data_IF_292011824542
#
_entry.id   IF_292011824542
#
_cell.length_a   1.000
_cell.length_b   1.000
_cell.length_c   1.000
_cell.angle_alpha   90.00
_cell.angle_beta   90.00
_cell.angle_gamma   90.00
#
_symmetry.space_group_name_H-M   'P 1'
#
loop_
_entity.id
_entity.type
_entity.pdbx_description
1 polymer ?
#
# COMPACT_ATOMS: atom_id res chain seq x y z
N UNK A 1 -48.85 -7.57 47.47
CA UNK A 1 -48.20 -8.60 46.64
C UNK A 1 -46.87 -7.50 47.40
N UNK A 2 -45.84 -8.03 48.11
CA UNK A 2 -44.99 -7.71 48.27
C UNK A 2 -43.73 -7.86 46.85
N UNK A 3 -42.83 -6.98 46.58
CA UNK A 3 -41.55 -7.83 45.11
C UNK A 3 -40.49 -8.09 45.95
N UNK A 4 -40.50 -9.69 45.56
CA UNK A 4 -39.12 -10.62 46.19
C UNK A 4 -37.99 -9.39 45.69
N UNK A 5 -37.26 -9.08 46.68
CA UNK A 5 -35.78 -8.65 46.53
C UNK A 5 -34.84 -10.14 46.13
N UNK A 6 -33.92 -9.78 44.83
CA UNK A 6 -33.33 -11.00 44.01
C UNK A 6 -32.27 -10.11 45.33
N UNK A 7 -31.28 -11.46 45.80
CA UNK A 7 -29.78 -11.49 46.48
C UNK A 7 -29.14 -11.05 45.06
N UNK A 8 -28.04 -10.68 45.47
CA UNK A 8 -27.28 -10.23 44.77
C UNK A 8 -26.19 -11.51 44.58
N UNK A 9 -25.68 -12.18 43.45
CA UNK A 9 -25.23 -13.16 42.87
C UNK A 9 -24.00 -13.39 43.71
N UNK A 10 -23.14 -14.06 44.00
CA UNK A 10 -21.91 -14.14 44.64
C UNK A 10 -20.66 -14.30 43.42
N UNK A 11 -19.76 -13.41 44.10
CA UNK A 11 -18.62 -13.08 43.17
C UNK A 11 -18.29 -14.33 42.41
N UNK A 12 -17.69 -13.79 41.69
CA UNK A 12 -17.06 -15.26 40.32
C UNK A 12 -15.88 -16.02 41.08
N UNK A 13 -15.79 -16.69 41.55
CA UNK A 13 -14.37 -17.83 41.66
C UNK A 13 -13.68 -17.37 40.57
N UNK A 14 -12.03 -16.66 40.76
CA UNK A 14 -11.17 -17.23 39.96
C UNK A 14 -11.05 -18.42 39.90
N UNK A 15 -10.96 -18.93 38.40
CA UNK A 15 -10.38 -20.34 38.04
C UNK A 15 -9.53 -19.86 37.89
N UNK A 16 -8.31 -20.45 38.31
CA UNK A 16 -6.72 -20.47 37.97
C UNK A 16 -6.65 -21.77 37.29
N UNK A 17 -6.57 -21.53 36.05
CA UNK A 17 -6.04 -23.19 35.16
C UNK A 17 -4.27 -23.11 34.93
N UNK A 18 -3.97 -23.84 35.09
CA UNK A 18 -2.36 -24.32 34.82
C UNK A 18 -1.72 -23.37 33.92
N UNK A 19 -0.87 -22.47 33.89
CA UNK A 19 -0.15 -22.18 33.01
C UNK A 19 -0.58 -20.00 32.68
N UNK A 20 -0.75 -19.78 34.10
CA UNK A 20 -1.18 -18.35 34.71
C UNK A 20 -2.23 -17.39 33.45
N UNK A 21 -3.18 -18.29 32.94
CA UNK A 21 -4.46 -18.13 32.31
C UNK A 21 -5.31 -17.71 33.32
N UNK A 22 -5.43 -16.22 33.13
CA UNK A 22 -6.95 -15.52 34.15
C UNK A 22 -7.79 -15.76 33.05
N UNK A 23 -9.54 -16.08 33.18
CA UNK A 23 -10.25 -15.85 32.76
C UNK A 23 -11.05 -14.78 33.91
N UNK A 24 -11.49 -13.38 32.59
CA UNK A 24 -11.91 -12.27 33.21
C UNK A 24 -13.05 -11.94 32.42
N UNK A 25 -14.63 -11.76 32.47
CA UNK A 25 -15.85 -11.60 32.10
C UNK A 25 -15.77 -11.99 30.79
N UNK A 26 -15.87 -13.77 30.44
CA UNK A 26 -15.56 -14.48 29.46
C UNK A 26 -14.35 -13.51 27.92
N UNK A 27 -13.89 -13.07 28.47
CA UNK A 27 -12.20 -12.92 27.66
C UNK A 27 -11.38 -13.90 28.26
N UNK A 28 -10.57 -14.59 27.45
CA UNK A 28 -9.38 -15.01 27.76
C UNK A 28 -7.70 -14.01 27.94
N UNK A 29 -7.67 -13.56 29.16
CA UNK A 29 -6.37 -12.78 29.17
C UNK A 29 -5.44 -13.65 29.63
N UNK A 30 -4.30 -13.48 28.36
CA UNK A 30 -2.99 -13.21 28.72
C UNK A 30 -2.03 -12.69 29.26
N UNK A 31 -1.69 -12.82 30.62
CA UNK A 31 -0.79 -11.48 31.31
C UNK A 31 0.66 -11.47 30.34
N UNK A 32 0.73 -12.56 29.70
CA UNK A 32 2.30 -12.69 28.67
C UNK A 32 2.19 -11.19 27.87
N UNK A 33 1.26 -11.06 27.62
CA UNK A 33 0.83 -9.83 26.35
C UNK A 33 0.90 -8.71 26.84
N UNK A 34 1.08 -8.40 28.41
CA UNK A 34 0.85 -6.91 28.80
C UNK A 34 1.86 -6.02 28.45
N UNK A 35 2.80 -6.50 28.87
CA UNK A 35 4.07 -6.29 28.48
C UNK A 35 4.54 -5.55 26.90
N UNK A 36 4.18 -6.73 26.27
CA UNK A 36 4.17 -6.08 24.45
C UNK A 36 3.10 -5.10 24.14
N UNK A 37 2.32 -5.69 24.98
CA UNK A 37 0.94 -4.49 24.46
C UNK A 37 1.45 -2.96 24.92
N UNK A 38 1.52 -2.92 26.07
CA UNK A 38 2.34 -1.37 27.05
C UNK A 38 3.34 -1.10 25.58
N UNK A 39 4.22 -2.01 25.45
CA UNK A 39 5.21 -1.40 24.10
C UNK A 39 4.83 -0.97 23.06
N UNK A 40 4.02 -1.60 22.91
CA UNK A 40 3.10 -0.82 21.51
C UNK A 40 2.42 0.18 21.99
N UNK A 41 1.88 0.44 22.82
CA UNK A 41 1.40 1.85 23.36
C UNK A 41 2.35 3.05 23.05
N UNK A 42 3.22 3.14 23.32
CA UNK A 42 4.36 3.35 24.20
C UNK A 42 5.00 3.91 23.22
N UNK A 43 4.95 3.12 21.80
CA UNK A 43 5.92 3.82 20.70
C UNK A 43 7.09 3.11 19.97
N UNK A 44 6.99 1.62 21.15
CA UNK A 44 8.66 1.06 21.06
C UNK A 44 8.50 0.31 19.86
N UNK A 45 9.23 -0.36 19.40
CA UNK A 45 9.65 -0.75 18.39
C UNK A 45 9.11 -2.83 18.19
N UNK A 46 8.83 -2.87 17.37
CA UNK A 46 8.31 -4.35 17.97
C UNK A 46 9.20 -5.20 16.69
N UNK A 47 9.38 -6.62 17.25
CA UNK A 47 10.14 -7.73 16.18
C UNK A 47 9.30 -8.36 15.22
N UNK A 48 9.83 -9.16 15.05
CA UNK A 48 8.85 -10.76 14.12
C UNK A 48 8.06 -11.29 15.12
N UNK A 49 8.87 -11.94 16.05
CA UNK A 49 8.50 -12.70 17.12
C UNK A 49 6.99 -12.50 17.64
N UNK A 50 7.11 -10.79 17.81
CA UNK A 50 6.34 -10.11 18.86
C UNK A 50 4.74 -9.39 17.89
N UNK A 51 5.59 -9.20 16.41
CA UNK A 51 4.52 -9.16 15.39
C UNK A 51 3.45 -10.25 15.38
N UNK A 52 4.17 -11.33 15.34
CA UNK A 52 3.37 -12.72 14.97
C UNK A 52 2.32 -12.89 16.41
N UNK A 53 2.54 -12.56 17.23
CA UNK A 53 1.68 -12.52 18.35
C UNK A 53 0.84 -11.92 18.59
N UNK A 54 1.19 -10.41 18.19
CA UNK A 54 -0.30 -9.17 17.90
C UNK A 54 -0.91 -9.65 16.65
N UNK A 55 -0.85 -11.06 15.38
CA UNK A 55 -1.32 -10.72 14.57
C UNK A 55 -2.55 -11.88 15.70
N UNK A 56 -2.60 -12.64 16.08
CA UNK A 56 -3.53 -13.18 16.60
C UNK A 56 -4.62 -12.71 17.84
N UNK A 57 -4.50 -11.47 17.97
CA UNK A 57 -5.30 -10.50 19.03
C UNK A 57 -6.57 -10.51 18.41
N UNK A 58 -7.86 -10.13 18.86
CA UNK A 58 -9.03 -9.39 18.66
C UNK A 58 -8.67 -8.50 17.40
N UNK A 59 -9.51 -8.36 16.76
CA UNK A 59 -9.57 -7.08 16.33
C UNK A 59 -9.58 -5.65 16.39
N UNK A 60 -10.58 -5.53 17.43
CA UNK A 60 -10.69 -4.39 17.76
C UNK A 60 -9.51 -3.55 18.85
N UNK A 61 -8.96 -4.81 19.13
CA UNK A 61 -7.42 -4.36 20.49
C UNK A 61 -6.50 -4.15 19.39
N UNK A 62 -6.21 -4.67 18.25
CA UNK A 62 -5.28 -4.82 17.41
C UNK A 62 -5.49 -3.21 16.83
N UNK A 63 -6.43 -3.28 16.27
CA UNK A 63 -7.05 -1.70 15.89
C UNK A 63 -6.92 -0.32 17.00
N UNK A 64 -7.25 -0.54 17.80
CA UNK A 64 -6.77 0.34 18.70
C UNK A 64 -5.31 0.76 19.09
N UNK A 65 -4.86 -0.10 19.47
CA UNK A 65 -3.27 0.03 18.99
C UNK A 65 -2.40 0.59 17.75
N UNK A 66 -3.21 -0.07 16.58
CA UNK A 66 -2.58 0.80 15.07
C UNK A 66 -3.03 2.30 15.65
N UNK A 67 -4.72 2.36 16.08
CA UNK A 67 -4.76 4.13 15.56
C UNK A 67 -3.88 4.83 16.91
N UNK A 68 -3.47 4.22 17.89
CA UNK A 68 -2.56 4.63 19.08
C UNK A 68 -1.08 4.99 18.08
N UNK A 69 -0.53 3.97 17.44
CA UNK A 69 0.41 4.42 16.26
C UNK A 69 0.43 5.12 15.62
N UNK A 70 -1.12 5.60 15.09
CA UNK A 70 -1.17 5.83 14.02
C UNK A 70 -1.20 7.76 14.73
N UNK A 71 -1.43 8.09 15.90
CA UNK A 71 -1.53 9.11 16.71
C UNK A 71 0.09 9.67 17.02
N UNK A 72 0.76 8.77 17.65
CA UNK A 72 2.21 8.88 17.82
C UNK A 72 3.37 9.65 16.58
N UNK A 73 2.80 8.66 15.31
CA UNK A 73 3.30 9.07 13.78
C UNK A 73 2.95 10.50 13.15
N UNK A 74 1.79 10.90 13.49
CA UNK A 74 1.00 12.00 13.46
C UNK A 74 1.60 13.20 14.12
N UNK A 75 1.86 13.00 14.73
CA UNK A 75 1.70 13.92 16.11
C UNK A 75 1.91 15.23 16.21
N UNK A 76 3.48 15.08 15.18
CA UNK A 76 4.08 16.52 14.86
C UNK A 76 3.59 17.06 13.61
N UNK A 77 2.95 16.12 12.25
CA UNK A 77 2.73 15.93 11.18
C UNK A 77 1.92 17.96 11.20
N UNK A 78 2.05 18.63 9.93
CA UNK A 78 0.74 19.23 9.83
C UNK A 78 0.61 20.37 11.03
N UNK A 79 2.29 21.35 11.27
CA UNK A 79 1.97 21.93 12.57
C UNK A 79 1.17 21.48 13.55
N UNK A 80 1.71 20.00 13.88
CA UNK A 80 0.62 19.76 14.74
C UNK A 80 -0.77 19.07 15.12
N UNK A 81 -1.37 19.31 13.61
CA UNK A 81 -2.77 18.79 13.31
C UNK A 81 -2.50 18.11 12.48
N UNK A 82 -1.33 16.59 12.61
CA UNK A 82 -1.30 15.58 11.53
C UNK A 82 -2.77 14.45 12.00
N UNK A 83 -2.82 14.23 13.83
CA UNK A 83 -4.02 13.91 14.62
C UNK A 83 -5.53 14.19 13.77
N UNK A 84 -5.50 15.10 13.26
CA UNK A 84 -7.08 15.98 13.29
C UNK A 84 -7.08 15.74 11.53
N UNK A 85 -6.03 15.82 10.74
CA UNK A 85 -5.98 15.84 9.23
C UNK A 85 -5.66 14.08 8.74
N UNK A 86 -6.97 13.84 7.91
CA UNK A 86 -6.49 12.38 7.17
C UNK A 86 -6.60 13.20 5.63
N UNK A 87 -5.89 12.59 4.51
CA UNK A 87 -5.43 12.98 3.51
C UNK A 87 -5.85 11.81 1.96
N UNK A 88 -6.14 12.45 1.20
CA UNK A 88 -6.83 11.80 0.01
C UNK A 88 -5.65 12.60 -1.37
N UNK A 89 -5.74 11.76 -2.50
CA UNK A 89 -4.79 12.29 -3.49
C UNK A 89 -6.01 12.24 -5.05
N UNK A 90 -6.17 12.94 -5.84
CA UNK A 90 -6.24 13.01 -7.10
C UNK A 90 -5.68 12.69 -7.84
N UNK A 91 -5.67 11.28 -8.58
CA UNK A 91 -4.32 11.26 -9.66
C UNK A 91 -5.18 9.84 -10.49
N UNK A 92 -5.02 9.62 -11.73
CA UNK A 92 -5.00 8.66 -12.56
C UNK A 92 -4.04 7.62 -12.86
N UNK A 93 -4.36 6.15 -13.10
CA UNK A 93 -3.29 5.03 -13.22
C UNK A 93 -3.12 5.39 -15.12
N UNK A 94 -2.08 4.94 -15.31
CA UNK A 94 -1.94 5.38 -16.90
C UNK A 94 -1.01 4.41 -17.00
N UNK A 95 -1.31 2.99 -17.54
CA UNK A 95 -0.98 1.90 -18.45
C UNK A 95 -0.47 2.23 -19.41
N UNK A 96 1.21 2.42 -20.24
CA UNK A 96 1.26 2.69 -20.97
C UNK A 96 1.44 1.66 -22.03
N UNK A 97 1.65 0.62 -21.62
CA UNK A 97 1.26 -0.67 -22.60
C UNK A 97 0.65 -1.81 -21.56
N UNK A 98 0.08 -2.93 -22.49
CA UNK A 98 -0.39 -4.17 -21.19
C UNK A 98 0.52 -5.18 -21.80
N UNK A 99 1.34 -5.12 -22.93
CA UNK A 99 2.79 -6.30 -23.17
C UNK A 99 3.55 -6.34 -22.31
N UNK A 100 3.26 -7.49 -21.79
CA UNK A 100 4.37 -8.11 -21.01
C UNK A 100 4.82 -9.63 -21.10
N UNK A 101 5.88 -10.04 -20.84
CA UNK A 101 6.65 -10.77 -20.98
C UNK A 101 7.04 -11.55 -19.49
N UNK A 102 6.52 -11.14 -18.42
CA UNK A 102 6.94 -11.53 -16.97
C UNK A 102 5.65 -12.69 -16.90
N UNK A 103 4.41 -12.66 -17.08
CA UNK A 103 3.44 -13.89 -17.02
C UNK A 103 2.83 -13.95 -15.69
N UNK A 104 2.94 -13.26 -14.85
CA UNK A 104 2.61 -13.12 -13.65
C UNK A 104 1.39 -14.03 -13.42
N UNK A 105 1.29 -14.71 -12.34
CA UNK A 105 -0.57 -15.57 -12.00
C UNK A 105 -1.02 -14.74 -11.68
N UNK A 106 -1.41 -13.73 -10.73
CA UNK A 106 -1.96 -13.22 -10.55
C UNK A 106 -2.61 -11.89 -11.20
N UNK A 107 -1.84 -11.44 -12.54
CA UNK A 107 -2.10 -10.59 -13.33
C UNK A 107 -3.22 -10.60 -14.50
N UNK A 108 -4.24 -10.19 -14.33
CA UNK A 108 -5.15 -10.65 -15.58
C UNK A 108 -5.20 -9.58 -16.64
N UNK A 109 -3.87 -8.15 -16.39
CA UNK A 109 -4.10 -7.35 -16.91
C UNK A 109 -2.80 -7.57 -17.94
N UNK A 110 -1.96 -8.41 -18.28
CA UNK A 110 -0.99 -8.58 -19.08
C UNK A 110 -1.31 -9.51 -20.79
N UNK A 111 -0.95 -8.74 -21.83
CA UNK A 111 -1.06 -9.49 -22.83
C UNK A 111 0.38 -10.12 -23.19
N UNK A 112 0.36 -10.54 -24.59
CA UNK A 112 1.24 -11.30 -25.53
C UNK A 112 1.56 -10.13 -26.60
N UNK A 113 2.31 -9.79 -26.81
CA UNK A 113 2.51 -9.11 -28.38
C UNK A 113 1.41 -9.37 -29.80
N UNK A 114 1.12 -10.60 -29.95
CA UNK A 114 -0.01 -11.29 -30.80
C UNK A 114 -1.54 -11.26 -30.20
N UNK A 115 -1.58 -10.59 -29.18
CA UNK A 115 -3.27 -10.65 -28.30
C UNK A 115 -3.68 -9.34 -29.23
N UNK A 116 -5.06 -9.79 -29.87
CA UNK A 116 -5.62 -8.58 -30.15
C UNK A 116 -5.87 -7.11 -29.89
N UNK A 117 -5.54 -7.06 -28.53
CA UNK A 117 -6.01 -5.83 -27.56
C UNK A 117 -4.87 -5.57 -26.92
N UNK A 118 -3.32 -6.13 -27.32
CA UNK A 118 -2.07 -5.65 -26.85
C UNK A 118 -2.00 -4.33 -27.63
N UNK A 119 -1.44 -3.45 -26.66
CA UNK A 119 -1.34 -2.00 -27.00
C UNK A 119 -0.31 -1.30 -26.73
N UNK A 120 0.87 -0.11 -27.54
CA UNK A 120 1.35 0.94 -26.38
C UNK A 120 0.76 2.04 -26.85
N UNK A 121 0.56 2.67 -25.83
CA UNK A 121 -0.17 4.38 -25.67
C UNK A 121 -0.12 5.26 -26.53
N UNK A 122 -1.08 5.62 -27.75
CA UNK A 122 -0.41 6.82 -27.63
C UNK A 122 -0.33 8.47 -27.33
N UNK A 123 0.87 9.54 -27.94
CA UNK A 123 1.15 10.34 -27.34
C UNK A 123 -0.27 11.14 -27.46
N UNK A 124 -1.40 11.14 -28.42
CA UNK A 124 -2.92 11.88 -28.42
C UNK A 124 -3.62 11.32 -27.38
N UNK A 125 -3.78 10.11 -27.10
CA UNK A 125 -4.43 9.56 -25.93
C UNK A 125 -3.42 9.55 -24.36
N UNK A 126 -2.47 9.51 -24.57
CA UNK A 126 -2.05 10.29 -23.04
C UNK A 126 -1.97 11.15 -22.95
N UNK A 127 -2.03 12.18 -23.76
CA UNK A 127 -2.31 13.93 -23.52
C UNK A 127 -3.38 14.00 -22.96
N UNK A 128 -5.08 13.53 -23.40
CA UNK A 128 -5.56 13.53 -23.15
C UNK A 128 -6.26 13.00 -21.82
N UNK A 129 -5.50 11.75 -21.36
CA UNK A 129 -5.85 11.51 -20.00
C UNK A 129 -5.31 12.72 -19.44
N UNK A 130 -4.01 13.14 -19.44
CA UNK A 130 -3.54 14.46 -18.26
C UNK A 130 -4.23 15.10 -18.16
N UNK A 131 -4.86 15.86 -19.65
CA UNK A 131 -5.54 16.73 -19.63
C UNK A 131 -7.09 16.96 -19.08
N UNK A 132 -7.79 15.32 -18.66
CA UNK A 132 -8.68 15.04 -17.95
C UNK A 132 -8.72 14.76 -16.16
N UNK A 133 -6.96 14.27 -16.18
CA UNK A 133 -6.58 14.31 -14.81
C UNK A 133 -6.18 16.10 -14.42
N UNK A 134 -5.88 16.59 -14.78
CA UNK A 134 -5.56 18.26 -14.21
C UNK A 134 -7.03 18.74 -14.01
N UNK A 135 -8.15 18.56 -15.01
CA UNK A 135 -9.26 19.55 -14.76
C UNK A 135 -9.93 18.42 -13.79
N UNK A 136 -9.58 17.45 -13.09
CA UNK A 136 -9.83 17.28 -11.96
C UNK A 136 -9.12 17.75 -10.51
N UNK A 137 -8.42 18.83 -10.87
CA UNK A 137 -7.33 19.19 -10.08
C UNK A 137 -6.51 18.11 -9.21
N UNK A 138 -6.20 16.97 -10.56
CA UNK A 138 -4.90 16.02 -10.16
C UNK A 138 -3.33 16.49 -10.46
N UNK A 139 -3.11 15.95 -9.12
CA UNK A 139 -1.33 16.56 -9.70
C UNK A 139 -0.57 16.01 -9.87
N UNK A 140 -0.96 14.60 -9.79
CA UNK A 140 0.00 13.39 -10.39
C UNK A 140 -0.33 12.56 -11.09
N UNK A 141 0.18 11.55 -11.73
CA UNK A 141 -0.24 10.67 -13.34
C UNK A 141 0.59 9.25 -12.24
N UNK A 142 -0.27 7.94 -12.11
CA UNK A 142 0.54 6.55 -11.72
C UNK A 142 1.01 6.15 -13.12
N UNK A 143 2.43 6.16 -13.53
CA UNK A 143 2.73 5.68 -14.83
C UNK A 143 3.37 4.42 -15.18
N UNK A 144 2.87 3.29 -14.80
CA UNK A 144 3.33 2.02 -15.28
C UNK A 144 2.59 1.39 -16.32
N UNK A 145 3.46 -0.04 -16.43
CA UNK A 145 3.43 -0.94 -18.18
C UNK A 145 3.58 -1.94 -17.74
N UNK A 146 3.14 -2.93 -18.80
CA UNK A 146 3.79 -4.18 -18.72
C UNK A 146 5.21 -4.29 -19.23
N UNK A 147 6.01 -5.31 -19.08
CA UNK A 147 7.25 -5.50 -19.17
C UNK A 147 7.60 -5.61 -21.08
N UNK A 148 7.48 -4.67 -21.75
CA UNK A 148 7.52 -4.78 -23.12
C UNK A 148 8.88 -5.28 -23.35
N UNK A 149 9.08 -6.56 -24.50
CA UNK A 149 10.33 -6.44 -24.67
C UNK A 149 11.19 -5.96 -25.54
N UNK A 150 10.67 -5.05 -26.37
CA UNK A 150 11.03 -3.78 -27.76
C UNK A 150 11.40 -2.47 -27.34
N UNK A 151 10.58 -2.32 -26.49
CA UNK A 151 10.19 -0.62 -26.57
C UNK A 151 11.71 -0.43 -26.22
N UNK A 152 12.47 0.80 -26.36
CA UNK A 152 13.73 0.98 -26.19
C UNK A 152 13.79 2.21 -25.14
N UNK A 153 15.28 2.14 -24.65
CA UNK A 153 15.17 3.44 -23.67
C UNK A 153 14.91 4.81 -24.44
N UNK A 154 15.23 5.04 -25.53
CA UNK A 154 14.73 6.48 -25.82
C UNK A 154 13.15 6.60 -26.37
N UNK A 155 12.92 5.26 -26.38
CA UNK A 155 11.05 5.65 -26.24
C UNK A 155 10.61 6.52 -24.94
N UNK A 156 10.81 5.28 -23.94
CA UNK A 156 10.73 6.01 -22.40
C UNK A 156 11.46 7.25 -21.98
N UNK A 157 12.97 7.57 -22.62
CA UNK A 157 13.13 9.42 -22.30
C UNK A 157 12.25 10.09 -23.27
N UNK A 158 11.37 10.01 -24.35
CA UNK A 158 10.69 10.73 -25.24
C UNK A 158 9.28 10.89 -24.55
N UNK A 159 8.57 9.94 -23.87
CA UNK A 159 7.72 9.61 -22.80
C UNK A 159 7.49 10.68 -22.21
N UNK A 160 8.75 10.33 -21.03
CA UNK A 160 8.85 11.36 -19.85
C UNK A 160 9.19 13.24 -20.56
N UNK A 161 9.93 12.94 -21.24
CA UNK A 161 10.14 14.35 -21.87
C UNK A 161 9.09 15.11 -22.53
N UNK A 162 8.09 14.37 -23.45
CA UNK A 162 6.93 15.08 -23.70
C UNK A 162 6.08 15.15 -22.52
N UNK A 163 5.67 14.76 -21.60
CA UNK A 163 4.73 14.62 -20.52
C UNK A 163 5.18 16.09 -19.92
N UNK A 164 6.89 15.93 -19.64
CA UNK A 164 7.06 17.44 -18.68
C UNK A 164 7.06 18.56 -19.65
N UNK A 165 7.35 18.43 -20.76
CA UNK A 165 7.45 19.49 -21.78
C UNK A 165 6.28 20.19 -21.79
N UNK A 166 5.07 19.33 -21.98
CA UNK A 166 3.59 19.95 -22.41
C UNK A 166 2.52 19.99 -20.72
N UNK A 167 3.17 19.27 -20.04
CA UNK A 167 2.75 19.27 -18.92
C UNK A 167 3.10 19.50 -17.27
N UNK A 168 4.03 20.08 -17.29
CA UNK A 168 5.24 20.80 -16.11
C UNK A 168 4.50 20.43 -14.76
N UNK A 169 3.64 20.82 -14.51
CA UNK A 169 2.90 20.84 -13.16
C UNK A 169 2.21 19.70 -12.66
N UNK A 170 2.49 18.41 -13.53
CA UNK A 170 2.29 17.01 -13.33
C UNK A 170 3.67 16.25 -12.78
N UNK A 171 3.30 15.65 -12.01
CA UNK A 171 4.35 14.81 -11.34
C UNK A 171 3.97 13.49 -11.73
N UNK A 172 5.24 12.81 -12.38
CA UNK A 172 5.07 11.79 -12.69
C UNK A 172 5.33 10.54 -11.74
N UNK A 173 4.92 10.01 -10.82
CA UNK A 173 4.57 8.63 -10.28
C UNK A 173 4.77 7.37 -11.07
N UNK A 174 6.14 7.09 -11.14
CA UNK A 174 6.48 6.06 -12.90
C UNK A 174 7.42 5.01 -12.37
N UNK A 175 7.18 4.32 -13.09
CA UNK A 175 7.51 2.71 -12.97
C UNK A 175 8.20 1.87 -11.94
N UNK A 176 7.77 1.23 -11.81
CA UNK A 176 7.70 0.43 -10.80
C UNK A 176 9.20 -0.34 -10.48
N UNK A 177 9.38 -0.72 -9.68
CA UNK A 177 11.10 -1.46 -9.25
C UNK A 177 11.55 -2.94 -10.50
N UNK A 178 10.33 -3.37 -10.85
CA UNK A 178 10.16 -4.51 -11.22
C UNK A 178 10.46 -4.15 -12.38
N UNK A 179 9.96 -2.82 -12.81
CA UNK A 179 9.97 -2.51 -14.60
C UNK A 179 11.69 -2.15 -15.16
N UNK A 180 12.12 -1.07 -13.77
CA UNK A 180 13.38 -1.06 -13.74
C UNK A 180 14.50 -1.81 -13.70
N UNK A 181 14.14 -3.33 -13.09
CA UNK A 181 14.99 -4.54 -13.59
C UNK A 181 14.80 -5.07 -14.88
N UNK A 182 13.50 -5.03 -15.44
CA UNK A 182 13.11 -5.45 -16.55
C UNK A 182 14.36 -4.29 -17.60
N UNK A 183 14.54 -3.00 -17.51
CA UNK A 183 15.01 -1.89 -17.89
C UNK A 183 16.94 -2.39 -17.96
N UNK A 184 17.19 -3.10 -17.01
CA UNK A 184 18.43 -3.18 -16.97
C UNK A 184 19.04 -4.31 -17.61
N UNK A 185 17.75 -5.30 -17.75
CA UNK A 185 18.33 -6.21 -18.83
C UNK A 185 18.11 -6.03 -20.24
N UNK A 186 16.95 -5.17 -20.82
CA UNK A 186 17.16 -5.07 -21.94
C UNK A 186 17.71 -3.77 -22.32
N UNK A 187 18.05 -2.77 -21.86
CA UNK A 187 19.14 -1.89 -21.62
C UNK A 187 20.36 -2.11 -21.89
N UNK A 188 20.58 -3.33 -21.10
CA UNK A 188 22.00 -3.55 -20.93
C UNK A 188 22.98 -2.48 -20.27
N UNK A 189 22.86 -1.15 -19.37
CA UNK A 189 23.32 -0.61 -18.87
C UNK A 189 22.79 -0.85 -17.56
N UNK A 190 23.71 0.00 -16.43
CA UNK A 190 23.84 -0.10 -15.00
C UNK A 190 22.35 0.92 -14.66
N UNK A 191 21.56 -0.01 -13.37
CA UNK A 191 20.49 0.71 -12.95
C UNK A 191 20.71 2.25 -12.54
N UNK A 192 21.73 2.34 -11.98
CA UNK A 192 22.10 4.09 -11.31
C UNK A 192 22.01 5.04 -12.57
N UNK A 193 22.56 4.51 -13.76
CA UNK A 193 22.68 5.23 -15.42
C UNK A 193 20.68 5.33 -15.40
N UNK A 194 20.65 4.28 -15.63
CA UNK A 194 19.16 4.28 -15.98
C UNK A 194 17.98 5.02 -15.17
N UNK A 195 17.68 4.80 -14.22
CA UNK A 195 17.49 5.74 -13.00
C UNK A 195 17.74 7.28 -13.00
N UNK A 196 19.34 7.35 -13.23
CA UNK A 196 19.19 9.13 -13.12
C UNK A 196 18.83 9.85 -14.46
N UNK A 197 19.30 9.29 -15.90
CA UNK A 197 18.75 9.33 -17.24
C UNK A 197 16.88 9.57 -16.98
N UNK A 198 16.30 8.85 -16.48
CA UNK A 198 15.05 8.90 -16.18
C UNK A 198 14.45 9.82 -15.33
N UNK A 199 15.09 10.20 -14.16
CA UNK A 199 14.92 11.45 -13.39
C UNK A 199 15.10 12.93 -14.52
N UNK A 200 16.09 12.74 -14.80
CA UNK A 200 16.64 13.86 -16.10
C UNK A 200 15.53 13.93 -17.02
N UNK A 201 14.67 13.08 -17.52
CA UNK A 201 13.55 12.89 -18.52
C UNK A 201 12.54 13.73 -17.84
N UNK A 202 12.15 13.86 -16.08
CA UNK A 202 10.94 14.43 -15.62
C UNK A 202 10.36 13.25 -14.98
N UNK A 203 11.20 12.55 -14.42
CA UNK A 203 10.51 11.02 -13.37
C UNK A 203 10.76 11.80 -12.38
N UNK A 204 9.20 12.07 -11.71
CA UNK A 204 9.53 12.64 -10.24
C UNK A 204 9.82 11.77 -9.10
N UNK A 205 9.27 10.72 -9.09
CA UNK A 205 9.01 9.19 -7.93
C UNK A 205 8.66 8.31 -8.56
N UNK A 206 8.82 7.00 -7.81
CA UNK A 206 8.79 5.41 -8.00
C UNK A 206 7.76 5.18 -7.17
N UNK A 207 6.24 4.15 -7.90
CA UNK A 207 5.64 3.67 -6.76
C UNK A 207 6.69 2.48 -6.41
N UNK A 208 5.74 1.63 -5.55
CA UNK A 208 6.04 0.87 -4.63
C UNK A 208 5.86 -0.73 -6.00
N UNK A 209 4.96 -0.71 -6.81
CA UNK A 209 4.54 -1.65 -7.56
C UNK A 209 5.67 -2.52 -7.53
N UNK A 210 4.96 -3.96 -7.83
CA UNK A 210 6.19 -4.89 -8.13
C UNK A 210 6.51 -5.55 -6.65
N UNK A 211 5.86 -4.70 -5.61
CA UNK A 211 6.47 -5.61 -4.40
C UNK A 211 5.91 -7.21 -3.63
N UNK A 212 4.74 -7.12 -3.70
CA UNK A 212 3.90 -8.21 -3.72
C UNK A 212 4.33 -8.81 -2.53
N UNK A 213 4.87 -9.74 -2.38
CA UNK A 213 5.27 -9.73 -1.00
C UNK A 213 7.16 -10.15 -1.16
N UNK A 214 7.79 -9.63 -0.51
CA UNK A 214 9.21 -9.47 -0.51
C UNK A 214 9.89 -10.79 0.25
N UNK A 215 9.42 -12.21 -0.28
CA UNK A 215 9.58 -13.56 0.11
C UNK A 215 10.20 -14.03 -0.93
N UNK A 216 11.06 -14.57 -1.03
CA UNK A 216 11.23 -15.10 -2.49
C UNK A 216 10.74 -16.61 -3.35
N UNK A 217 10.74 -16.81 -1.48
CA UNK A 217 10.08 -18.48 -1.74
C UNK A 217 8.24 -18.19 -2.28
N UNK A 218 7.60 -17.32 -1.60
CA UNK A 218 6.17 -16.69 -2.52
C UNK A 218 6.46 -16.12 -3.64
N UNK A 219 7.30 -15.24 -4.20
CA UNK A 219 7.64 -14.68 -5.23
C UNK A 219 7.88 -15.57 -6.18
N UNK A 220 9.01 -16.73 -5.93
CA UNK A 220 8.72 -17.95 -7.20
C UNK A 220 7.33 -18.70 -7.83
N UNK A 221 6.35 -18.65 -6.54
CA UNK A 221 5.17 -19.25 -6.61
C UNK A 221 4.29 -18.36 -7.77
N UNK A 222 4.10 -17.07 -7.54
CA UNK A 222 3.17 -16.17 -8.47
C UNK A 222 3.84 -15.66 -9.13
N UNK A 223 5.16 -15.42 -9.54
CA UNK A 223 6.10 -14.33 -10.69
C UNK A 223 7.30 -14.87 -10.23
N UNK A 224 7.44 -15.59 -11.37
CA UNK A 224 8.79 -16.56 -10.77
C UNK A 224 9.84 -15.83 -11.88
N UNK A 225 9.23 -14.97 -13.37
CA UNK A 225 10.28 -14.27 -14.31
C UNK A 225 10.38 -12.77 -13.73
N UNK A 226 9.95 -12.47 -12.48
CA UNK A 226 9.35 -10.97 -11.90
C UNK A 226 10.71 -10.70 -11.36
N UNK A 227 11.12 -9.58 -10.90
CA UNK A 227 12.38 -9.20 -9.98
C UNK A 227 12.23 -9.84 -8.68
N UNK A 228 13.69 -10.34 -7.78
CA UNK A 228 13.14 -10.92 -6.65
C UNK A 228 13.32 -9.56 -5.88
N UNK A 229 13.07 -10.16 -4.02
CA UNK A 229 12.94 -9.50 -3.46
C UNK A 229 13.89 -7.96 -3.08
N UNK A 230 15.36 -8.76 -3.42
CA UNK A 230 16.83 -8.10 -3.19
C UNK A 230 16.75 -6.65 -4.40
N UNK A 231 16.65 -7.51 -5.64
CA UNK A 231 16.53 -6.65 -6.77
C UNK A 231 15.63 -5.54 -6.52
N UNK A 232 13.67 -5.62 -5.91
CA UNK A 232 13.24 -4.94 -6.01
C UNK A 232 13.73 -3.54 -4.62
N UNK A 233 14.44 -4.08 -3.44
CA UNK A 233 14.85 -3.42 -2.68
C UNK A 233 16.23 -2.71 -3.24
N UNK A 234 17.20 -3.29 -4.16
CA UNK A 234 17.90 -2.12 -4.92
C UNK A 234 17.54 -1.14 -5.59
N UNK A 235 16.30 -1.33 -6.33
CA UNK A 235 16.14 -0.52 -7.31
C UNK A 235 15.48 1.28 -6.30
N UNK A 236 14.65 0.68 -4.92
CA UNK A 236 14.34 1.69 -4.06
C UNK A 236 15.71 2.33 -3.68
N UNK A 237 16.41 1.64 -3.17
CA UNK A 237 18.16 2.12 -3.02
C UNK A 237 18.67 3.05 -3.75
N UNK A 238 18.70 2.73 -4.93
CA UNK A 238 19.22 3.51 -5.51
C UNK A 238 18.37 4.94 -5.90
N UNK A 239 17.57 4.37 -6.05
CA UNK A 239 16.19 5.80 -6.37
C UNK A 239 15.75 6.48 -5.04
N UNK A 240 16.61 6.24 -4.01
CA UNK A 240 16.52 7.42 -2.46
C UNK A 240 17.75 8.49 -2.80
N UNK A 241 19.09 7.25 -3.23
CA UNK A 241 20.22 7.58 -3.20
C UNK A 241 20.19 9.03 -4.43
N UNK A 242 19.49 8.89 -5.43
CA UNK A 242 19.45 9.59 -6.39
C UNK A 242 18.27 11.06 -6.06
N UNK A 243 17.68 10.92 -5.30
CA UNK A 243 16.58 11.56 -4.20
C UNK A 243 15.05 11.64 -5.18
N UNK A 244 14.87 10.73 -5.48
CA UNK A 244 13.28 10.05 -5.87
C UNK A 244 12.99 9.63 -4.02
N UNK A 245 11.52 10.32 -4.24
CA UNK A 245 10.81 9.47 -2.98
C UNK A 245 10.31 8.33 -4.11
N UNK A 246 9.47 6.99 -3.18
CA UNK A 246 9.07 6.05 -3.55
C UNK A 246 7.85 5.81 -2.26
N UNK A 247 7.05 4.87 -2.89
CA UNK A 247 6.14 4.19 -1.77
C UNK A 247 6.38 2.91 -1.74
N UNK A 248 6.12 2.25 -0.60
CA UNK A 248 6.07 0.94 -0.50
C UNK A 248 4.31 -0.16 -1.14
N UNK A 249 4.49 -1.09 -1.03
CA UNK A 249 3.50 -1.66 -1.46
C UNK A 249 3.45 -3.44 -1.15
N UNK A 250 2.55 -3.55 -0.45
CA UNK A 250 2.16 -5.33 0.13
C UNK A 250 0.74 -5.96 -0.59
N UNK A 251 0.94 -6.78 -1.47
CA UNK A 251 -0.45 -7.51 -2.29
C UNK A 251 -0.54 -8.81 -1.33
N UNK A 252 -1.08 -8.94 -0.37
CA UNK A 252 -1.28 -10.17 0.30
C UNK A 252 -2.56 -11.22 0.23
N UNK A 253 -2.97 -12.42 0.62
CA UNK A 253 -4.36 -13.02 0.30
C UNK A 253 -4.51 -13.95 -0.71
N UNK A 254 -3.22 -14.73 -0.82
CA UNK A 254 -2.95 -15.60 -1.84
C UNK A 254 -2.76 -16.46 -1.29
N UNK A 255 -1.04 -16.74 -1.53
CA UNK A 255 -0.74 -18.35 -1.05
C UNK A 255 0.64 -17.86 0.27
N UNK A 256 1.20 -16.56 0.60
CA UNK A 256 1.80 -16.08 1.50
C UNK A 256 1.36 -16.50 2.99
N UNK A 257 1.95 -16.88 3.88
CA UNK A 257 1.33 -16.34 5.36
C UNK A 257 1.85 -15.19 6.24
N UNK A 258 1.11 -15.47 7.50
CA UNK A 258 1.34 -14.31 8.31
C UNK A 258 2.65 -14.18 8.42
N UNK A 259 3.59 -15.04 8.45
CA UNK A 259 4.98 -14.62 8.52
C UNK A 259 5.87 -13.79 7.60
N UNK A 260 5.14 -14.83 6.50
CA UNK A 260 5.40 -14.09 5.23
C UNK A 260 5.82 -12.19 5.28
N UNK A 261 4.27 -12.09 5.68
CA UNK A 261 3.80 -10.57 5.58
C UNK A 261 4.38 -9.42 6.30
N UNK A 262 4.84 -10.34 7.51
CA UNK A 262 6.12 -9.52 8.53
C UNK A 262 7.25 -9.76 8.09
N UNK A 263 7.74 -10.72 7.45
CA UNK A 263 8.82 -10.54 7.19
C UNK A 263 9.29 -9.74 5.69
N UNK A 264 8.05 -9.13 4.56
CA UNK A 264 7.98 -8.17 4.04
C UNK A 264 8.14 -7.16 4.70
N UNK A 265 7.16 -6.71 5.68
CA UNK A 265 7.02 -5.45 6.48
C UNK A 265 8.76 -5.46 7.08
N UNK A 266 9.57 -5.96 7.60
CA UNK A 266 11.32 -5.96 8.03
C UNK A 266 12.07 -5.92 6.81
N UNK A 267 11.46 -6.17 5.72
CA UNK A 267 12.07 -5.74 4.68
C UNK A 267 12.15 -4.50 4.08
N UNK A 268 11.21 -3.81 3.57
CA UNK A 268 10.63 -2.45 3.65
C UNK A 268 11.23 -1.22 4.96
N UNK A 269 10.87 -1.82 6.31
CA UNK A 269 11.16 -1.26 7.50
C UNK A 269 12.71 -0.82 7.36
N UNK A 270 13.01 -1.93 7.08
CA UNK A 270 14.98 -1.89 7.25
C UNK A 270 15.55 -0.77 5.98
N UNK A 271 14.93 -1.20 4.90
CA UNK A 271 15.23 -0.47 3.72
C UNK A 271 14.87 1.50 4.17
N UNK A 272 13.62 1.43 4.75
CA UNK A 272 13.24 2.74 5.41
C UNK A 272 14.43 3.22 6.41
N UNK A 273 14.85 2.95 7.16
CA UNK A 273 15.74 3.05 8.22
C UNK A 273 17.32 3.41 7.41
N UNK A 274 17.68 2.66 6.50
CA UNK A 274 18.66 2.57 5.68
C UNK A 274 18.47 4.29 4.66
N UNK A 275 17.44 4.30 3.87
CA UNK A 275 17.29 5.62 3.18
C UNK A 275 16.51 7.03 3.67
N UNK A 276 15.17 6.33 4.44
CA UNK A 276 14.39 7.50 4.59
C UNK A 276 13.43 7.79 3.41
N UNK A 277 13.49 7.19 2.14
CA UNK A 277 12.76 7.35 1.26
C UNK A 277 11.11 7.49 0.92
N UNK A 278 10.58 6.53 1.26
CA UNK A 278 9.66 6.09 1.67
C UNK A 278 8.80 6.67 2.51
N UNK A 279 7.64 7.30 1.22
CA UNK A 279 6.26 8.38 1.73
C UNK A 279 5.44 7.77 2.65
N UNK A 280 5.22 6.44 2.53
CA UNK A 280 4.18 5.91 2.24
C UNK A 280 4.12 4.10 2.24
N UNK A 281 3.14 3.56 2.95
CA UNK A 281 3.17 2.12 3.19
C UNK A 281 1.83 1.80 2.70
N UNK A 282 1.21 1.27 1.23
CA UNK A 282 -0.11 0.64 1.21
C UNK A 282 0.17 -0.87 0.62
N UNK A 283 -0.98 -1.68 1.58
CA UNK A 283 -1.41 -2.79 1.33
C UNK A 283 -2.20 -3.11 0.81
N UNK A 284 -2.78 -4.19 -0.44
CA UNK A 284 -3.61 -4.37 -0.93
C UNK A 284 -3.96 -5.77 -0.94
N UNK A 285 -5.68 -6.25 -1.21
CA UNK A 285 -5.51 -7.88 -1.25
C UNK A 285 -5.82 -8.33 -2.50
N UNK A 286 -5.10 -9.74 -3.08
CA UNK A 286 -5.01 -10.32 -4.23
C UNK A 286 -6.95 -10.18 -4.87
N UNK A 287 -7.01 -10.30 -5.69
CA UNK A 287 -8.62 -10.08 -6.77
C UNK A 287 -8.08 -11.36 -7.66
N UNK A 288 -9.15 -12.57 -7.34
CA UNK A 288 -8.56 -14.35 -8.22
C UNK A 288 -9.40 -13.51 -9.16
N UNK A 289 -10.26 -12.87 -9.85
CA UNK A 289 -10.99 -13.09 -10.91
C UNK A 289 -10.06 -13.23 -12.65
N UNK A 290 -10.10 -13.90 -13.17
CA UNK A 290 -9.70 -13.68 -14.55
C UNK A 290 -7.76 -14.34 -14.47
N UNK A 291 -7.25 -14.45 -13.20
CA UNK A 291 -6.37 -14.77 -12.72
C UNK A 291 -5.71 -16.25 -12.72
N UNK A 292 -4.70 -16.60 -13.04
CA UNK A 292 -4.07 -17.86 -13.08
C UNK A 292 -3.89 -18.58 -11.58
N UNK A 293 -3.70 -17.46 -10.96
CA UNK A 293 -3.04 -17.76 -9.21
C UNK A 293 -4.99 -18.50 -9.04
N UNK A 294 -5.18 -19.52 -8.40
CA UNK A 294 -5.51 -19.98 -7.95
C UNK A 294 -5.55 -20.00 -5.90
N UNK A 295 -6.44 -19.18 -5.40
CA UNK A 295 -6.25 -18.69 -4.03
C UNK A 295 -7.85 -18.14 -4.24
N UNK A 296 -7.94 -18.24 -2.51
CA UNK A 296 -9.47 -18.00 -1.81
C UNK A 296 -9.05 -16.22 -1.69
N UNK A 297 -9.86 -15.22 -1.70
CA UNK A 297 -10.10 -13.96 -1.88
C UNK A 297 -10.56 -14.22 0.05
N UNK A 298 -9.86 -12.89 0.46
CA UNK A 298 -9.60 -12.07 1.98
C UNK A 298 -10.41 -11.36 1.93
N UNK A 299 -11.32 -11.29 2.78
CA UNK A 299 -12.40 -10.05 3.08
C UNK A 299 -11.99 -8.88 4.02
N UNK A 300 -12.46 -8.23 4.18
CA UNK A 300 -12.39 -6.54 5.26
C UNK A 300 -11.74 -7.18 6.86
N UNK A 301 -12.16 -8.09 7.51
CA UNK A 301 -11.47 -8.64 8.86
C UNK A 301 -9.68 -9.18 8.26
N UNK A 302 -9.41 -9.85 7.54
CA UNK A 302 -8.00 -9.80 7.54
C UNK A 302 -7.54 -8.89 6.61
N UNK A 303 -7.90 -7.80 6.12
CA UNK A 303 -7.31 -6.61 5.43
C UNK A 303 -7.27 -6.05 6.61
N UNK A 304 -8.28 -5.63 7.70
CA UNK A 304 -7.68 -4.77 8.60
C UNK A 304 -6.76 -4.77 9.41
N UNK A 305 -7.06 -6.51 9.79
CA UNK A 305 -6.03 -7.33 10.77
C UNK A 305 -4.53 -6.93 9.80
N UNK A 306 -4.39 -7.18 8.82
CA UNK A 306 -2.69 -7.02 8.18
C UNK A 306 -2.33 -5.27 8.28
N UNK A 307 -3.32 -4.31 7.79
CA UNK A 307 -3.40 -2.75 7.87
C UNK A 307 -3.32 -2.38 9.41
N UNK A 308 -3.58 -2.45 9.93
CA UNK A 308 -3.77 -2.41 11.82
C UNK A 308 -1.68 -2.96 12.33
N UNK A 309 -1.07 -4.37 11.49
CA UNK A 309 -0.54 -4.65 12.18
C UNK A 309 0.72 -4.05 11.26
N UNK A 310 0.80 -3.42 9.86
CA UNK A 310 1.74 -2.76 9.13
C UNK A 310 1.85 -1.42 9.49
N UNK A 311 0.57 -0.81 10.36
CA UNK A 311 1.27 0.40 11.05
C UNK A 311 1.55 0.38 12.45
N UNK A 312 1.97 -0.85 13.53
CA UNK A 312 2.26 -1.23 14.34
C UNK A 312 3.72 -1.42 14.23
N UNK A 313 3.58 -2.24 13.37
CA UNK A 313 5.39 -2.83 12.74
C UNK A 313 5.86 -1.80 11.96
N UNK A 314 5.60 -0.91 10.88
CA UNK A 314 6.52 0.13 10.25
C UNK A 314 6.13 1.81 10.89
N UNK A 315 6.82 1.63 12.14
CA UNK A 315 7.44 2.44 13.06
C UNK A 315 7.71 4.12 12.58
N UNK A 316 8.59 3.42 11.49
CA UNK A 316 9.71 4.68 10.43
C UNK A 316 8.94 5.15 9.40
N UNK A 317 7.65 4.41 9.12
CA UNK A 317 6.74 5.05 7.86
C UNK A 317 5.86 6.53 8.38
N UNK A 318 6.06 7.50 8.03
CA UNK A 318 5.55 8.81 8.00
C UNK A 318 4.21 8.35 7.59
N UNK A 319 3.57 7.30 6.79
CA UNK A 319 2.06 7.05 6.06
C UNK A 319 1.77 6.07 5.92
N UNK A 320 0.44 5.77 6.14
CA UNK A 320 0.21 4.46 6.08
C UNK A 320 -1.29 4.83 5.20
N UNK A 321 -1.41 4.17 4.22
CA UNK A 321 -2.81 4.56 3.47
C UNK A 321 -3.47 3.33 3.29
N UNK A 322 -4.86 3.82 3.36
CA UNK A 322 -6.05 2.76 3.04
C UNK A 322 -6.34 2.66 1.35
N UNK A 323 -6.42 0.86 1.54
CA UNK A 323 -6.94 0.42 0.45
C UNK A 323 -8.57 0.07 0.07
N UNK A 324 -9.06 1.28 -0.24
CA UNK A 324 -10.67 0.72 -0.52
C UNK A 324 -10.77 -0.07 -2.02
N UNK A 325 -9.91 0.53 -2.84
CA UNK A 325 -9.76 0.00 -4.52
C UNK A 325 -10.13 -1.52 -4.28
N UNK A 326 -9.46 -2.50 -3.87
CA UNK A 326 -10.07 -3.64 -3.47
C UNK A 326 -10.93 -4.04 -2.29
N UNK A 327 -11.45 -3.55 -1.30
CA UNK A 327 -11.82 -3.90 -0.05
C UNK A 327 -13.39 -2.93 -0.58
N UNK A 328 -13.63 -1.69 -1.33
CA UNK A 328 -14.68 -0.54 -1.18
C UNK A 328 -14.81 -0.13 -0.36
N UNK A 329 -15.59 1.24 -0.27
CA UNK A 329 -15.60 2.40 0.13
C UNK A 329 -15.85 2.55 2.09
N UNK A 330 -16.85 1.21 2.53
CA UNK A 330 -16.91 1.18 3.78
C UNK A 330 -15.84 0.78 4.75
N UNK A 331 -15.06 -0.51 4.12
CA UNK A 331 -13.75 -1.09 4.91
C UNK A 331 -12.55 -0.12 4.71
N UNK A 332 -12.30 0.84 3.23
CA UNK A 332 -11.70 1.57 2.91
C UNK A 332 -11.76 2.73 4.43
N UNK A 333 -12.95 3.24 4.73
CA UNK A 333 -13.31 4.30 5.50
C UNK A 333 -12.71 3.81 7.04
N UNK A 334 -12.89 2.47 7.31
CA UNK A 334 -12.72 1.64 8.60
C UNK A 334 -11.70 1.73 8.65
N UNK A 335 -10.55 1.41 7.79
CA UNK A 335 -9.10 1.50 8.06
C UNK A 335 -8.56 2.39 8.44
N UNK A 336 -9.27 3.64 8.41
CA UNK A 336 -8.52 5.20 9.22
C UNK A 336 -8.43 4.94 10.71
N UNK A 337 -9.82 4.13 11.39
CA UNK A 337 -9.25 3.68 12.67
C UNK A 337 -8.56 2.59 12.88
N UNK A 338 -7.98 2.01 11.79
CA UNK A 338 -7.31 0.70 11.85
C UNK A 338 -5.82 0.86 11.55
N UNK A 339 -4.71 2.34 11.80
CA UNK A 339 -3.82 3.02 11.70
C UNK A 339 -3.66 3.65 10.48
N UNK A 340 -4.12 4.16 9.45
CA UNK A 340 -4.26 4.33 8.29
C UNK A 340 -4.60 6.00 8.50
N UNK A 341 -3.83 6.57 7.67
CA UNK A 341 -3.98 8.49 7.88
C UNK A 341 -4.12 9.04 6.20
N UNK A 342 -4.17 8.18 5.48
CA UNK A 342 -4.62 8.76 4.39
C UNK A 342 -5.67 7.29 3.20
N UNK A 343 -6.48 8.18 2.84
CA UNK A 343 -7.58 7.27 2.14
C UNK A 343 -7.16 7.20 0.39
N UNK A 344 -6.05 7.50 0.45
CA UNK A 344 -5.62 6.87 -1.31
C UNK A 344 -5.84 7.62 -2.11
N UNK A 345 -5.96 7.58 -3.37
CA UNK A 345 -6.45 8.08 -4.23
C UNK A 345 -8.02 8.09 -4.69
N UNK A 346 -8.60 8.81 -5.50
CA UNK A 346 -9.86 8.45 -5.70
C UNK A 346 -9.85 7.71 -7.21
N UNK A 347 -8.57 7.16 -7.78
CA UNK A 347 -8.38 6.72 -9.11
C UNK A 347 -9.06 6.58 -10.40
N UNK A 348 -9.08 7.68 -11.13
CA UNK A 348 -9.84 8.28 -11.95
C UNK A 348 -9.97 7.40 -12.86
N UNK A 349 -9.26 6.62 -13.34
CA UNK A 349 -8.79 5.22 -14.01
C UNK A 349 -8.06 3.99 -13.41
N UNK A 350 -8.18 2.92 -13.26
CA UNK A 350 -7.88 1.82 -12.38
C UNK A 350 -7.66 0.65 -13.45
N UNK A 351 -6.80 0.02 -14.55
CA UNK A 351 -7.08 -0.94 -15.55
C UNK A 351 -6.61 -2.07 -15.11
N UNK A 352 -5.72 -2.62 -14.04
CA UNK A 352 -4.90 -3.55 -13.56
C UNK A 352 -5.57 -4.45 -12.66
N UNK A 353 -6.19 -3.52 -11.30
CA UNK A 353 -7.45 -4.43 -10.33
C UNK A 353 -8.43 -4.54 -11.07
N UNK A 354 -9.29 -3.60 -12.44
CA UNK A 354 -10.61 -4.01 -12.67
C UNK A 354 -10.41 -5.19 -13.39
N UNK A 355 -9.22 -5.46 -14.20
CA UNK A 355 -9.09 -6.47 -15.22
C UNK A 355 -9.68 -8.10 -14.58
N UNK A 356 -9.40 -7.90 -12.81
CA UNK A 356 -9.49 -9.24 -11.66
C UNK A 356 -10.85 -8.99 -11.07
N UNK A 357 -11.96 -8.28 -11.68
CA UNK A 357 -12.87 -7.92 -11.24
C UNK A 357 -13.32 -6.77 -10.11
N UNK A 358 -12.26 -5.77 -9.95
CA UNK A 358 -12.90 -4.92 -8.74
C UNK A 358 -13.50 -4.02 -9.53
N UNK A 359 -14.84 -3.01 -8.85
CA UNK A 359 -15.64 -2.49 -9.82
C UNK A 359 -15.96 -1.17 -8.95
N UNK A 360 -14.84 -0.95 -7.84
CA UNK A 360 -15.24 0.13 -6.92
C UNK A 360 -15.18 1.71 -7.56
N UNK A 361 -15.49 2.54 -7.03
CA UNK A 361 -15.63 4.12 -7.76
C UNK A 361 -15.38 5.20 -6.47
N UNK A 362 -14.39 5.54 -6.32
CA UNK A 362 -14.71 7.07 -5.94
C UNK A 362 -14.86 8.38 -5.92
N UNK A 363 -15.73 9.21 -5.76
CA UNK A 363 -15.43 11.09 -5.97
C UNK A 363 -14.86 11.83 -5.29
N UNK A 364 -14.49 12.63 -5.58
CA UNK A 364 -13.77 13.79 -4.23
C UNK A 364 -14.41 13.83 -3.22
N UNK A 365 -15.95 13.80 -3.66
CA UNK A 365 -16.92 14.28 -2.68
C UNK A 365 -16.96 12.65 -1.74
N UNK A 366 -17.14 11.73 -2.08
CA UNK A 366 -16.99 10.57 -1.78
C UNK A 366 -15.72 10.45 -0.30
N UNK A 367 -14.88 11.12 -1.00
CA UNK A 367 -13.62 10.92 0.24
C UNK A 367 -13.57 11.56 1.15
N UNK A 368 -14.17 13.24 1.08
CA UNK A 368 -13.99 14.08 1.72
C UNK A 368 -15.31 13.67 3.06
N UNK A 369 -16.63 13.37 2.49
CA UNK A 369 -17.51 12.82 3.83
C UNK A 369 -17.23 11.69 4.23
N UNK A 370 -16.48 10.61 3.65
CA UNK A 370 -16.09 9.31 4.24
C UNK A 370 -14.98 9.85 5.83
N UNK A 371 -14.16 10.59 5.23
CA UNK A 371 -12.98 11.58 6.26
C UNK A 371 -13.90 12.02 7.27
N UNK A 372 -14.96 12.92 7.06
CA UNK A 372 -15.70 13.68 8.27
C UNK A 372 -16.56 13.54 8.75
N UNK A 373 -17.10 11.67 8.18
CA UNK A 373 -17.89 11.00 8.65
C UNK A 373 -17.25 10.76 10.05
N UNK A 374 -15.84 10.10 10.23
CA UNK A 374 -14.92 9.98 11.08
C UNK A 374 -14.76 10.71 12.26
N UNK A 375 -14.98 12.29 12.37
CA UNK A 375 -14.48 13.43 12.60
C UNK A 375 -12.70 14.08 12.27
N UNK A 376 -12.69 13.29 10.97
CA UNK A 376 -11.59 14.09 10.48
C UNK A 376 -11.15 15.39 9.41
N UNK A 377 -10.56 15.84 9.38
CA UNK A 377 -10.68 16.97 8.32
C UNK A 377 -9.76 16.33 6.62
N UNK A 378 -10.56 16.57 5.64
CA UNK A 378 -9.87 15.84 4.73
C UNK A 378 -8.89 17.09 3.70
N UNK A 379 -8.36 16.35 3.73
CA UNK A 379 -7.19 17.03 2.60
C UNK A 379 -6.70 16.51 1.28
N UNK A 380 -6.94 17.17 0.53
CA UNK A 380 -6.12 17.01 -0.83
C UNK A 380 -4.60 17.14 -0.77
N UNK A 381 -3.79 16.11 -0.95
CA UNK A 381 -2.39 15.78 -1.21
C UNK A 381 -1.29 15.69 -2.22
N UNK A 382 -0.18 16.13 -2.04
CA UNK A 382 0.77 15.84 -2.93
C UNK A 382 1.49 14.48 -3.41
N UNK A 383 2.55 14.12 -3.83
CA UNK A 383 3.00 12.71 -3.68
C UNK A 383 4.25 13.02 -2.40
N UNK A 384 4.30 14.36 -2.03
CA UNK A 384 5.15 14.22 -1.30
C UNK A 384 4.28 14.30 0.41
N UNK A 385 3.27 14.32 0.39
CA UNK A 385 2.32 14.32 1.46
C UNK A 385 2.24 15.74 1.85
N UNK A 386 2.35 16.64 1.00
CA UNK A 386 2.36 18.17 1.23
C UNK A 386 0.68 18.97 0.76
N UNK A 387 0.11 19.13 1.94
CA UNK A 387 -1.11 19.65 1.85
C UNK A 387 -1.66 20.68 0.60
N UNK A 388 -2.47 20.23 -0.33
CA UNK A 388 -2.98 21.46 -1.46
C UNK A 388 -4.33 22.54 -1.78
N UNK A 389 -4.59 22.60 0.06
CA UNK A 389 -5.81 23.83 0.64
C UNK A 389 -6.21 22.49 1.46
#
# INVERSE_FOLDING_TARGET
MRPRLIAPAPPCASLVLPGDIRYVAGVIYDPALDELLQKVWDGDRVNQAEALRLFHLPLEELGALADRRRQLARATAYDGRGNEIVTYSVDRNINYTNVCNVYCKFCAFYRTEKDDDAYVITLPELDKKIEETLALDGTQILLQGGHHPKLTKQWYLDLLAHIKGKFPQINIHGFSPSEFVHFREVFQEPLEKIIADFKAAGLGSVPGGGGEILVDRVRQRVSPLKAMSDDWLEVMDVAHRLGLNSSATMMFGHVETPADRIEHFERVRAQQDKSKGFTAFICWTFQAEHTKLRAPTVGGHEYLRTQALARIYLDNFPSVQSSWVTQGQAIGQVALKFGANDLGSIMIEENVVSQAGTTFRMTVADMRRLISELGYEPHQRDNWYRLLN
#
